data_IF_943549766235
#
_entry.id   IF_943549766235
#
_cell.length_a   1.000
_cell.length_b   1.000
_cell.length_c   1.000
_cell.angle_alpha   90.00
_cell.angle_beta   90.00
_cell.angle_gamma   90.00
#
_symmetry.space_group_name_H-M   'P 1'
#
loop_
_entity.id
_entity.type
_entity.pdbx_description
1 polymer ?
#
# COMPACT_ATOMS: atom_id res chain seq x y z
N UNK A 1 -36.28 -0.87 14.86
CA UNK A 1 -36.24 0.20 14.42
C UNK A 1 -35.08 -0.29 13.50
N UNK A 2 -35.61 0.31 12.05
CA UNK A 2 -34.35 0.16 10.55
C UNK A 2 -33.80 1.29 11.04
N UNK A 3 -32.69 1.05 10.52
CA UNK A 3 -31.80 2.38 10.49
C UNK A 3 -31.84 3.09 9.81
N UNK A 4 -32.33 5.04 9.71
CA UNK A 4 -32.02 5.82 8.76
C UNK A 4 -31.49 5.72 7.66
N UNK A 5 -32.55 6.03 6.64
CA UNK A 5 -31.58 5.86 4.91
C UNK A 5 -30.23 6.23 4.88
N UNK A 6 -30.37 7.83 5.49
CA UNK A 6 -28.99 8.55 5.42
C UNK A 6 -27.42 7.61 6.34
N UNK A 7 -27.92 6.73 7.12
CA UNK A 7 -26.98 5.83 7.60
C UNK A 7 -26.59 5.02 7.46
N UNK A 8 -27.73 4.26 6.29
CA UNK A 8 -27.41 2.80 5.83
C UNK A 8 -26.14 2.75 5.12
N UNK A 9 -25.78 3.67 3.67
CA UNK A 9 -24.41 3.52 2.86
C UNK A 9 -23.21 3.99 4.37
N UNK A 10 -23.05 4.88 4.85
CA UNK A 10 -21.90 5.06 5.98
C UNK A 10 -21.45 3.42 6.48
N UNK A 11 -22.65 3.25 7.22
CA UNK A 11 -22.77 1.76 7.76
C UNK A 11 -22.05 0.52 6.93
N UNK A 12 -22.50 0.69 5.80
CA UNK A 12 -22.12 -0.27 5.31
C UNK A 12 -20.48 -0.33 4.72
N UNK A 13 -20.49 1.15 4.31
CA UNK A 13 -18.86 1.54 3.90
C UNK A 13 -18.29 1.49 5.05
N UNK A 14 -18.12 1.35 6.37
CA UNK A 14 -17.83 1.33 7.59
C UNK A 14 -17.08 0.15 7.61
N UNK A 15 -18.70 -1.02 7.58
CA UNK A 15 -18.49 -2.23 7.64
C UNK A 15 -17.78 -2.91 6.91
N UNK A 16 -17.11 -2.61 5.90
CA UNK A 16 -16.77 -3.07 4.53
C UNK A 16 -15.41 -2.79 4.74
N UNK A 17 -14.94 -1.19 4.79
CA UNK A 17 -13.30 -0.99 5.17
C UNK A 17 -12.96 -1.58 6.47
N UNK A 18 -13.78 -1.89 8.18
CA UNK A 18 -13.39 -2.98 8.89
C UNK A 18 -12.39 -4.34 8.23
N UNK A 19 -13.80 -4.70 7.71
CA UNK A 19 -13.70 -5.73 6.97
C UNK A 19 -12.66 -6.42 6.70
N UNK A 20 -12.32 -5.21 5.18
CA UNK A 20 -11.08 -5.29 4.52
C UNK A 20 -9.77 -5.32 5.43
N UNK A 21 -9.50 -4.41 6.30
CA UNK A 21 -8.97 -4.22 7.02
C UNK A 21 -8.21 -5.57 7.76
N UNK A 22 -9.22 -6.05 8.69
CA UNK A 22 -9.22 -7.87 9.53
C UNK A 22 -8.93 -8.43 8.34
N UNK A 23 -9.20 -8.53 7.37
CA UNK A 23 -8.73 -9.53 6.17
C UNK A 23 -7.59 -9.59 5.35
N UNK A 24 -6.77 -8.57 5.50
CA UNK A 24 -5.92 -7.45 5.42
C UNK A 24 -4.80 -8.27 6.60
N UNK A 25 -5.10 -8.05 7.27
CA UNK A 25 -4.16 -8.23 8.91
C UNK A 25 -3.94 -10.35 8.75
N UNK A 26 -5.06 -10.81 8.41
CA UNK A 26 -4.56 -12.21 8.26
C UNK A 26 -4.03 -12.81 7.18
N UNK A 27 -4.19 -12.18 5.72
CA UNK A 27 -3.37 -12.63 4.94
C UNK A 27 -1.83 -12.20 4.94
N UNK A 28 -1.89 -10.64 5.25
CA UNK A 28 -0.36 -10.28 5.24
C UNK A 28 0.23 -11.28 6.36
N UNK A 29 -1.03 -11.65 7.42
CA UNK A 29 0.36 -12.12 8.10
C UNK A 29 0.59 -13.83 8.33
N UNK A 30 -0.54 -14.68 7.66
CA UNK A 30 0.31 -15.79 6.96
C UNK A 30 1.04 -15.70 5.87
N UNK A 31 1.33 -14.53 5.33
CA UNK A 31 2.03 -14.52 3.67
C UNK A 31 3.92 -13.71 4.42
N UNK A 32 3.62 -13.21 5.76
CA UNK A 32 4.85 -12.92 6.71
C UNK A 32 6.20 -13.66 6.15
N UNK A 33 6.39 -14.81 5.61
CA UNK A 33 7.52 -15.35 5.22
C UNK A 33 7.50 -14.71 3.81
N UNK A 34 6.43 -14.60 2.71
CA UNK A 34 6.93 -13.81 1.42
C UNK A 34 7.65 -12.41 1.68
N UNK A 35 6.96 -12.02 2.77
CA UNK A 35 6.88 -9.98 2.56
C UNK A 35 8.50 -10.06 3.73
N UNK A 36 9.19 -10.83 4.21
CA UNK A 36 10.55 -10.48 4.80
C UNK A 36 11.08 -11.15 3.92
N UNK A 37 11.12 -12.07 2.32
CA UNK A 37 12.02 -12.43 1.49
C UNK A 37 11.99 -11.20 0.87
N UNK A 38 11.05 -10.26 0.22
CA UNK A 38 10.85 -9.30 -0.43
C UNK A 38 11.71 -8.40 0.36
N UNK A 39 11.47 -8.15 1.18
CA UNK A 39 11.96 -7.19 1.85
C UNK A 39 13.78 -7.11 1.96
N UNK A 40 14.21 -8.32 2.09
CA UNK A 40 15.85 -8.48 2.08
C UNK A 40 16.29 -8.66 0.65
N UNK A 41 15.00 -9.26 -0.22
CA UNK A 41 15.91 -9.34 -1.68
C UNK A 41 15.89 -7.99 -2.14
N UNK A 42 15.57 -6.67 -1.53
CA UNK A 42 15.47 -5.57 -2.38
C UNK A 42 16.50 -4.67 -1.31
N UNK A 43 17.23 -5.21 -0.20
CA UNK A 43 17.78 -4.63 0.34
C UNK A 43 19.61 -5.08 -0.15
N UNK A 44 20.32 -4.17 0.51
CA UNK A 44 22.04 -4.60 0.31
C UNK A 44 22.17 -5.71 0.77
N UNK A 45 21.70 -6.54 2.12
CA UNK A 45 22.17 -7.68 2.43
C UNK A 45 22.15 -8.84 1.32
N UNK A 46 21.83 -8.42 0.43
CA UNK A 46 21.90 -9.85 -0.77
C UNK A 46 22.70 -8.97 -1.80
N UNK A 47 23.21 -9.65 -2.74
CA UNK A 47 24.19 -9.31 -3.70
C UNK A 47 22.89 -9.59 -4.74
N UNK A 48 23.33 -8.40 -5.78
CA UNK A 48 22.17 -8.33 -6.94
C UNK A 48 23.44 -9.27 -8.04
N UNK A 49 23.17 -10.33 -8.20
CA UNK A 49 23.47 -11.73 -8.53
C UNK A 49 22.85 -12.57 -8.53
N UNK A 50 23.51 -14.17 -8.68
CA UNK A 50 22.66 -15.12 -9.25
C UNK A 50 22.70 -15.25 -7.37
N UNK A 51 21.49 -15.94 -7.64
CA UNK A 51 20.37 -16.77 -6.37
C UNK A 51 19.46 -15.82 -5.37
N UNK A 52 19.70 -14.60 -6.14
CA UNK A 52 19.39 -13.42 -4.56
C UNK A 52 18.03 -13.88 -3.99
N UNK A 53 16.77 -14.72 -4.34
CA UNK A 53 16.15 -14.98 -3.07
C UNK A 53 16.43 -16.11 -2.54
N UNK A 54 17.31 -17.21 -3.38
CA UNK A 54 17.32 -18.51 -2.22
C UNK A 54 19.16 -17.36 -1.08
N UNK A 55 19.62 -16.51 -1.25
CA UNK A 55 19.99 -15.76 -0.35
C UNK A 55 18.85 -15.05 0.26
N UNK A 56 18.00 -14.13 0.02
CA UNK A 56 17.04 -13.61 0.95
C UNK A 56 16.16 -15.02 1.57
N UNK A 57 15.77 -15.76 1.57
CA UNK A 57 15.01 -16.87 2.00
C UNK A 57 16.27 -17.34 3.22
N UNK A 58 17.29 -17.67 3.12
CA UNK A 58 18.37 -17.96 3.78
C UNK A 58 18.26 -16.77 5.35
N UNK A 59 19.15 -15.76 4.54
CA UNK A 59 19.14 -14.86 5.88
C UNK A 59 17.22 -14.50 6.43
N UNK A 60 16.21 -14.60 6.24
CA UNK A 60 15.14 -15.07 6.30
C UNK A 60 14.59 -15.39 7.39
N UNK A 61 15.11 -17.04 6.97
CA UNK A 61 14.92 -18.47 8.17
C UNK A 61 16.15 -18.62 9.21
N UNK A 62 17.03 -17.24 8.91
CA UNK A 62 18.68 -17.55 9.77
C UNK A 62 18.22 -18.58 11.19
N UNK A 63 17.40 -18.19 11.52
CA UNK A 63 17.07 -18.24 13.08
C UNK A 63 15.69 -19.48 13.02
N UNK A 64 15.24 -20.50 11.95
CA UNK A 64 14.06 -21.48 11.77
C UNK A 64 13.17 -20.25 10.77
N UNK A 65 12.12 -21.53 10.24
CA UNK A 65 11.12 -20.64 9.69
C UNK A 65 9.83 -20.51 10.61
N UNK A 66 10.53 -20.13 11.51
CA UNK A 66 9.16 -19.34 12.24
C UNK A 66 9.73 -18.07 12.70
N UNK A 67 11.34 -17.24 12.27
CA UNK A 67 11.66 -16.32 12.17
C UNK A 67 11.17 -14.95 11.64
N UNK A 68 10.74 -15.11 10.30
CA UNK A 68 9.63 -14.18 9.79
C UNK A 68 8.44 -13.60 10.91
N UNK A 69 7.77 -14.53 11.30
CA UNK A 69 6.41 -13.80 12.77
C UNK A 69 7.24 -12.90 13.39
N UNK A 70 8.31 -13.36 14.16
CA UNK A 70 8.40 -12.39 15.58
C UNK A 70 8.81 -11.24 15.16
N UNK A 71 8.67 -10.82 14.06
CA UNK A 71 9.27 -9.02 13.61
C UNK A 71 7.79 -8.68 13.82
N UNK A 72 6.75 -9.56 13.79
CA UNK A 72 5.45 -8.67 13.54
C UNK A 72 5.23 -8.86 15.29
N UNK A 73 5.19 -7.20 15.42
CA UNK A 73 3.97 -6.45 16.65
C UNK A 73 3.22 -5.87 16.06
N UNK A 74 2.48 -5.19 17.11
CA UNK A 74 1.20 -4.48 17.36
C UNK A 74 1.36 -3.57 16.16
N UNK A 75 2.05 -2.91 16.03
CA UNK A 75 2.73 -1.38 14.85
C UNK A 75 2.24 -2.39 13.58
N UNK A 76 2.61 -3.72 13.50
CA UNK A 76 2.43 -4.34 11.77
C UNK A 76 0.73 -4.62 11.81
N UNK A 77 -0.01 -4.93 12.39
CA UNK A 77 -1.38 -5.64 12.79
C UNK A 77 -2.03 -3.95 12.28
N UNK A 78 -1.40 -3.18 13.08
CA UNK A 78 -2.20 -1.36 12.53
C UNK A 78 -2.17 -1.43 11.85
N UNK A 79 -0.85 -1.41 11.30
CA UNK A 79 -0.62 -0.95 9.93
C UNK A 79 -0.99 -1.26 8.28
N UNK A 80 -1.29 -2.84 8.70
CA UNK A 80 -1.94 -3.41 7.63
C UNK A 80 -3.21 -3.17 7.82
N UNK A 81 -3.61 -3.35 8.92
CA UNK A 81 -5.35 -2.99 8.89
C UNK A 81 -5.97 -1.66 8.69
N UNK A 82 -4.71 -0.29 8.70
CA UNK A 82 -5.16 1.38 8.26
C UNK A 82 -4.82 1.13 6.70
N UNK A 83 -3.53 0.46 6.56
CA UNK A 83 -3.58 0.23 5.12
C UNK A 83 -4.59 0.10 4.06
N UNK A 84 -5.04 -0.99 4.43
CA UNK A 84 -6.49 -1.29 3.77
C UNK A 84 -7.68 -1.21 3.69
N UNK A 85 -7.97 -0.66 4.87
CA UNK A 85 -9.28 0.13 5.23
C UNK A 85 -9.37 1.51 5.03
N UNK A 86 -8.17 2.31 4.74
CA UNK A 86 -8.26 3.54 5.01
C UNK A 86 -7.83 4.32 3.84
N UNK A 87 -7.01 4.07 2.91
CA UNK A 87 -6.15 4.33 1.77
C UNK A 87 -7.06 4.77 0.35
N UNK A 88 -8.29 3.77 0.22
CA UNK A 88 -9.51 4.27 -0.27
C UNK A 88 -10.15 5.30 -0.22
N UNK A 89 -9.92 5.55 1.09
CA UNK A 89 -10.51 6.57 1.77
C UNK A 89 -10.03 8.15 1.78
N UNK A 90 -9.31 7.81 1.85
CA UNK A 90 -8.11 9.37 1.79
C UNK A 90 -7.98 10.16 0.84
N UNK A 91 -7.82 8.66 -0.47
CA UNK A 91 -7.71 9.51 -2.01
C UNK A 91 -8.66 9.94 -2.31
N UNK A 92 -10.07 9.11 -2.03
CA UNK A 92 -11.26 9.72 -2.27
C UNK A 92 -11.95 11.55 -1.39
N UNK A 93 -11.04 10.94 -0.24
CA UNK A 93 -11.20 12.36 0.19
C UNK A 93 -10.12 13.57 -0.24
N UNK A 94 -9.08 13.37 -0.47
CA UNK A 94 -8.35 14.37 -1.19
C UNK A 94 -8.74 14.76 -2.24
N UNK A 95 -9.50 13.83 -3.47
CA UNK A 95 -9.85 14.04 -4.63
C UNK A 95 -10.73 14.55 -4.69
N UNK A 96 -11.72 14.52 -3.76
CA UNK A 96 -12.97 15.35 -3.80
C UNK A 96 -12.84 16.54 -3.04
N UNK A 97 -12.13 16.95 -2.34
CA UNK A 97 -11.71 18.17 -1.90
C UNK A 97 -10.85 18.86 -3.21
N UNK A 98 -9.92 18.35 -3.75
CA UNK A 98 -9.02 18.96 -4.79
C UNK A 98 -10.06 19.11 -5.83
N UNK A 99 -10.92 18.53 -6.43
CA UNK A 99 -12.21 18.30 -7.38
C UNK A 99 -12.80 19.75 -6.92
N UNK A 100 -13.58 19.79 -5.80
CA UNK A 100 -14.44 21.20 -5.46
C UNK A 100 -13.38 22.09 -5.44
N UNK A 101 -12.61 22.45 -5.25
CA UNK A 101 -11.81 23.71 -5.07
C UNK A 101 -11.21 24.14 -6.45
N UNK A 102 -10.97 23.18 -7.69
CA UNK A 102 -10.16 23.44 -8.68
C UNK A 102 -11.71 23.26 -10.35
N UNK A 103 -12.73 23.03 -9.84
CA UNK A 103 -13.84 23.25 -10.41
C UNK A 103 -13.58 21.93 -11.19
N UNK A 104 -13.29 21.02 -10.96
CA UNK A 104 -13.25 19.64 -11.53
C UNK A 104 -13.48 18.26 -11.46
N UNK A 105 -14.42 17.41 -12.28
CA UNK A 105 -15.01 16.53 -11.92
C UNK A 105 -13.85 15.84 -11.17
N UNK A 106 -14.33 14.31 -10.00
CA UNK A 106 -14.24 13.34 -9.38
C UNK A 106 -12.85 12.36 -10.18
N UNK A 107 -11.95 11.71 -9.62
CA UNK A 107 -11.73 10.47 -10.64
C UNK A 107 -13.06 9.64 -10.45
N UNK A 108 -13.31 8.99 -11.69
CA UNK A 108 -14.31 7.39 -11.97
C UNK A 108 -13.98 6.18 -10.82
N UNK A 109 -14.65 6.29 -9.76
CA UNK A 109 -14.64 4.93 -9.45
C UNK A 109 -15.90 4.02 -9.32
N UNK A 110 -15.82 2.79 -8.81
CA UNK A 110 -16.78 1.61 -8.87
C UNK A 110 -17.87 1.58 -10.10
N UNK A 111 -18.97 1.53 -10.17
CA UNK A 111 -19.95 1.32 -11.30
C UNK A 111 -19.63 2.49 -12.40
N UNK A 112 -18.99 3.82 -12.21
CA UNK A 112 -18.57 4.62 -12.97
C UNK A 112 -17.70 4.09 -13.94
N UNK A 113 -16.81 3.74 -14.02
CA UNK A 113 -15.74 2.91 -14.32
C UNK A 113 -16.61 2.09 -15.72
N UNK A 114 -17.69 1.10 -15.45
CA UNK A 114 -18.75 0.93 -16.23
C UNK A 114 -19.54 1.57 -17.23
N UNK A 115 -19.34 2.95 -17.31
CA UNK A 115 -19.89 3.52 -18.00
C UNK A 115 -19.25 4.10 -19.49
N UNK A 116 -19.94 4.49 -20.29
CA UNK A 116 -19.02 5.47 -21.34
C UNK A 116 -18.63 6.61 -20.61
N UNK A 117 -17.44 7.07 -21.36
CA UNK A 117 -16.52 8.12 -21.55
C UNK A 117 -17.31 9.11 -21.20
N UNK A 118 -17.61 10.15 -20.51
CA UNK A 118 -18.44 11.20 -20.66
C UNK A 118 -17.61 12.59 -21.72
N UNK A 119 -18.42 12.94 -23.09
CA UNK A 119 -17.64 13.38 -23.73
C UNK A 119 -17.24 14.97 -23.71
N UNK A 120 -17.20 15.43 -22.44
CA UNK A 120 -16.57 17.04 -21.78
C UNK A 120 -15.51 16.48 -20.78
N UNK A 121 -14.64 15.51 -20.84
CA UNK A 121 -13.62 15.26 -19.98
C UNK A 121 -12.72 15.65 -20.74
N UNK A 122 -12.33 16.53 -20.86
CA UNK A 122 -11.07 17.90 -21.88
C UNK A 122 -10.08 17.60 -20.18
N UNK A 123 -8.51 16.92 -20.35
CA UNK A 123 -8.03 16.26 -19.48
C UNK A 123 -7.16 18.02 -19.07
N UNK A 124 -7.86 19.18 -18.58
CA UNK A 124 -6.95 20.08 -18.36
C UNK A 124 -5.75 19.86 -17.24
N UNK A 125 -5.14 21.13 -17.19
CA UNK A 125 -4.13 21.41 -16.20
C UNK A 125 -4.80 20.66 -14.38
N UNK A 126 -5.79 21.46 -14.25
CA UNK A 126 -6.76 21.37 -13.00
C UNK A 126 -6.62 19.74 -12.61
N UNK A 127 -7.50 18.89 -13.87
CA UNK A 127 -7.83 17.54 -13.69
C UNK A 127 -6.28 16.82 -13.46
N UNK A 128 -5.09 17.11 -14.31
CA UNK A 128 -3.49 16.31 -13.89
C UNK A 128 -3.03 17.10 -12.93
N UNK A 129 -3.16 18.15 -12.13
CA UNK A 129 -3.21 18.84 -10.58
C UNK A 129 -3.15 17.78 -9.48
N UNK A 130 -4.91 17.65 -10.02
CA UNK A 130 -5.25 16.31 -8.66
C UNK A 130 -4.66 15.57 -8.69
N UNK A 131 -4.74 14.31 -10.15
CA UNK A 131 -4.11 13.32 -10.89
C UNK A 131 -2.36 13.52 -9.74
N UNK A 132 -1.81 14.09 -9.61
CA UNK A 132 -0.57 14.18 -9.00
C UNK A 132 -0.87 14.38 -7.44
N UNK A 133 -1.46 15.74 -7.33
CA UNK A 133 -1.39 15.47 -5.66
C UNK A 133 -2.28 14.73 -4.71
N UNK A 134 -3.29 14.15 -5.46
CA UNK A 134 -3.84 13.02 -4.62
C UNK A 134 -3.40 11.81 -4.27
N UNK A 135 -2.77 11.23 -5.34
CA UNK A 135 -1.56 10.19 -5.01
C UNK A 135 -0.68 10.50 -4.00
N UNK A 136 -0.34 11.58 -4.29
CA UNK A 136 1.00 12.25 -2.95
C UNK A 136 0.16 12.01 -1.50
N UNK A 137 -0.57 12.95 -1.54
CA UNK A 137 -1.40 13.00 -0.41
C UNK A 137 -1.23 11.66 0.68
N UNK A 138 -2.29 10.82 -0.16
CA UNK A 138 -2.78 9.52 0.36
C UNK A 138 -1.22 8.81 0.37
N UNK A 139 -0.44 8.70 0.21
CA UNK A 139 0.61 7.52 -0.30
C UNK A 139 1.49 8.44 1.02
N UNK A 140 1.40 9.73 1.17
CA UNK A 140 2.57 10.21 2.25
C UNK A 140 1.64 10.04 3.78
N UNK A 141 0.58 9.96 3.74
CA UNK A 141 -0.60 9.69 4.94
C UNK A 141 -0.45 8.21 5.41
N UNK A 142 -0.17 6.86 4.18
CA UNK A 142 -0.23 5.61 4.65
C UNK A 142 1.33 5.72 5.04
N UNK A 143 2.47 6.31 4.40
CA UNK A 143 3.50 6.14 5.15
C UNK A 143 3.69 6.67 6.47
N UNK A 144 3.23 7.17 7.22
CA UNK A 144 3.06 7.38 8.31
C UNK A 144 2.55 6.46 8.87
N UNK A 145 1.98 5.56 8.60
CA UNK A 145 1.18 4.55 9.41
C UNK A 145 1.74 3.46 9.46
N UNK A 146 2.64 3.09 7.94
CA UNK A 146 3.00 2.06 7.48
C UNK A 146 4.35 1.71 8.11
N UNK A 147 5.34 2.72 7.43
CA UNK A 147 6.64 2.68 7.07
C UNK A 147 7.38 2.22 8.26
N UNK A 148 6.99 2.84 9.83
CA UNK A 148 7.49 2.37 11.12
C UNK A 148 7.60 0.90 11.52
N UNK A 149 6.38 0.50 10.80
CA UNK A 149 5.52 -0.75 11.21
C UNK A 149 6.85 -1.49 10.10
N UNK A 150 7.09 -1.35 9.11
CA UNK A 150 8.01 -1.93 7.76
C UNK A 150 9.50 -1.92 8.13
N UNK A 151 9.79 -0.97 8.92
CA UNK A 151 11.02 -1.05 9.79
C UNK A 151 10.96 -1.88 10.73
N UNK A 152 10.50 -2.23 11.72
CA UNK A 152 10.36 -3.16 12.82
C UNK A 152 10.07 -4.94 12.16
N UNK A 153 9.71 -4.58 11.04
CA UNK A 153 9.20 -5.96 10.54
C UNK A 153 10.76 -6.00 9.71
N UNK A 154 11.44 -5.22 8.89
CA UNK A 154 13.02 -5.44 8.55
C UNK A 154 13.77 -5.56 9.70
N UNK A 155 14.01 -4.86 10.49
CA UNK A 155 15.14 -4.95 11.69
C UNK A 155 14.88 -6.04 12.97
N UNK A 156 13.47 -6.23 12.99
CA UNK A 156 13.20 -6.75 13.93
C UNK A 156 12.96 -6.00 15.35
N UNK A 157 12.12 -5.90 16.55
CA UNK A 157 11.43 -4.73 17.46
C UNK A 157 12.51 -4.60 18.19
N UNK A 158 13.71 -5.09 19.03
CA UNK A 158 14.52 -4.62 19.33
C UNK A 158 15.58 -3.49 18.77
N UNK A 159 16.45 -4.52 17.49
CA UNK A 159 17.11 -3.41 17.19
C UNK A 159 16.40 -2.21 16.62
N UNK A 160 15.46 -2.44 16.04
CA UNK A 160 14.59 -0.93 15.73
C UNK A 160 14.31 0.10 16.45
N UNK A 161 13.92 -0.54 18.02
CA UNK A 161 14.15 0.55 18.95
C UNK A 161 15.48 1.09 19.22
N UNK A 162 16.52 0.53 19.31
CA UNK A 162 18.12 0.79 19.61
C UNK A 162 18.42 1.77 18.53
N UNK A 163 17.85 1.63 17.19
CA UNK A 163 18.39 2.80 15.92
C UNK A 163 17.52 3.57 16.58
N UNK A 164 16.17 3.78 16.65
CA UNK A 164 15.32 4.81 17.08
C UNK A 164 15.86 5.63 18.16
N UNK A 165 16.77 4.82 18.80
CA UNK A 165 17.13 5.70 20.56
C UNK A 165 18.15 6.31 19.79
N UNK A 166 19.15 5.72 19.13
CA UNK A 166 20.54 6.56 18.72
C UNK A 166 19.82 7.87 17.53
N UNK A 167 19.33 8.05 17.32
CA UNK A 167 19.08 8.86 16.09
C UNK A 167 18.12 10.06 17.00
N UNK A 168 17.77 10.05 17.61
CA UNK A 168 17.00 10.95 18.73
C UNK A 168 16.19 11.78 18.34
N UNK A 169 15.29 11.35 17.24
CA UNK A 169 13.87 12.07 16.53
C UNK A 169 12.97 12.02 17.52
N UNK A 170 12.30 13.16 16.93
CA UNK A 170 11.15 13.90 17.31
C UNK A 170 9.95 12.99 17.46
N UNK A 171 8.88 12.76 18.48
CA UNK A 171 7.84 12.15 18.09
C UNK A 171 7.11 11.81 16.84
N UNK A 172 7.15 12.79 15.59
CA UNK A 172 7.19 13.05 14.15
C UNK A 172 8.19 12.05 13.72
N UNK A 173 8.97 12.54 13.95
CA UNK A 173 10.07 11.51 13.59
C UNK A 173 10.25 10.38 13.59
N UNK A 174 10.31 9.81 14.74
CA UNK A 174 9.55 8.44 15.29
C UNK A 174 8.46 7.55 14.28
N UNK A 175 7.21 8.22 14.43
CA UNK A 175 6.68 7.98 13.55
C UNK A 175 6.23 7.85 11.98
N UNK A 176 7.01 8.78 11.89
CA UNK A 176 7.45 8.41 10.08
C UNK A 176 8.54 7.63 9.73
N UNK A 177 9.47 7.00 10.39
CA UNK A 177 10.90 6.50 10.52
C UNK A 177 11.62 6.47 10.04
N UNK A 178 12.80 5.52 9.51
CA UNK A 178 13.69 5.67 8.50
C UNK A 178 13.00 5.37 7.05
N UNK A 179 13.71 5.61 6.60
CA UNK A 179 13.18 5.23 4.73
C UNK A 179 12.43 6.00 4.58
N UNK A 180 11.41 7.26 5.04
CA UNK A 180 10.29 7.60 5.14
C UNK A 180 9.71 7.83 3.43
N UNK A 181 11.04 8.73 2.83
CA UNK A 181 10.99 9.32 1.75
C UNK A 181 10.50 8.09 0.70
N UNK A 182 11.29 7.36 1.00
CA UNK A 182 11.20 5.65 -0.47
C UNK A 182 10.13 5.64 -0.28
N UNK A 183 9.27 5.17 1.07
CA UNK A 183 8.49 4.77 1.49
C UNK A 183 7.39 5.49 0.87
N UNK A 184 7.25 6.63 0.81
CA UNK A 184 5.97 7.48 0.70
C UNK A 184 6.03 7.65 -1.07
N UNK A 185 6.97 7.99 -1.70
CA UNK A 185 7.30 7.50 -2.95
C UNK A 185 6.70 6.54 -3.74
N UNK A 186 7.26 5.74 -2.91
CA UNK A 186 6.51 3.86 -3.62
C UNK A 186 5.07 4.07 -3.41
N UNK A 187 4.21 4.44 -2.03
CA UNK A 187 3.12 4.13 -1.66
C UNK A 187 2.38 5.66 -3.01
N UNK A 188 3.22 7.15 -3.12
CA UNK A 188 2.38 7.85 -4.50
C UNK A 188 2.49 6.90 -5.53
N UNK A 189 3.61 6.00 -5.68
CA UNK A 189 3.42 5.07 -7.08
C UNK A 189 2.16 4.70 -6.99
N UNK A 190 2.19 3.56 -6.01
CA UNK A 190 0.99 2.33 -5.78
C UNK A 190 -0.38 3.33 -6.22
N UNK A 191 -0.48 4.26 -5.39
CA UNK A 191 -1.73 5.17 -5.07
C UNK A 191 -2.23 5.62 -7.03
N UNK A 192 -0.85 6.29 -7.25
CA UNK A 192 -1.67 6.36 -8.71
C UNK A 192 -1.66 5.58 -9.68
N UNK A 193 -1.01 4.51 -9.66
CA UNK A 193 -1.20 3.16 -10.42
C UNK A 193 -2.64 2.55 -10.37
N UNK A 194 -3.47 2.67 -8.88
CA UNK A 194 -4.40 2.07 -8.45
C UNK A 194 -5.57 2.96 -8.76
N UNK A 195 -5.76 4.61 -8.53
CA UNK A 195 -6.52 5.19 -8.39
C UNK A 195 -6.66 6.17 -9.25
N UNK A 196 -5.89 5.98 -10.26
CA UNK A 196 -5.95 7.22 -11.21
C UNK A 196 -5.44 6.30 -12.90
N UNK A 197 -3.98 6.01 -12.89
CA UNK A 197 -4.08 5.50 -14.33
C UNK A 197 -5.12 3.98 -14.50
N UNK A 198 -5.42 3.07 -13.53
CA UNK A 198 -6.29 1.99 -13.19
C UNK A 198 -7.48 2.18 -14.18
N UNK A 199 -8.31 3.45 -13.17
CA UNK A 199 -9.19 3.72 -13.97
C UNK A 199 -9.37 4.46 -15.05
N UNK A 200 -8.56 5.54 -15.71
CA UNK A 200 -8.48 6.25 -16.17
C UNK A 200 -8.31 5.26 -17.74
N UNK A 201 -7.37 4.70 -17.53
CA UNK A 201 -6.70 3.66 -18.73
C UNK A 201 -7.99 2.56 -18.94
N UNK A 202 -8.91 1.99 -17.68
CA UNK A 202 -9.83 1.23 -18.10
C UNK A 202 -11.28 1.77 -18.78
N UNK A 203 -11.08 3.09 -18.20
CA UNK A 203 -12.61 3.74 -18.43
C UNK A 203 -12.13 4.36 -19.92
N UNK A 204 -11.00 4.68 -20.75
CA UNK A 204 -10.52 5.28 -21.97
C UNK A 204 -10.45 4.08 -23.12
N UNK A 205 -9.68 3.00 -22.33
CA UNK A 205 -8.67 2.54 -23.34
C UNK A 205 -9.31 1.10 -23.61
N UNK A 206 -10.15 0.59 -22.36
CA UNK A 206 -10.68 -0.94 -22.58
C UNK A 206 -12.25 -1.11 -23.40
N UNK A 207 -12.32 -1.54 -24.21
CA UNK A 207 -13.40 -1.73 -24.93
C UNK A 207 -15.00 -1.80 -24.48
N UNK A 208 -15.38 -1.13 -24.47
CA UNK A 208 -16.83 -0.86 -23.87
C UNK A 208 -17.86 -2.06 -24.13
N UNK A 209 -18.06 -2.75 -24.80
CA UNK A 209 -18.78 -4.07 -24.93
C UNK A 209 -18.23 -5.35 -24.06
N UNK A 210 -16.47 -4.78 -23.48
CA UNK A 210 -15.84 -5.94 -22.87
C UNK A 210 -16.04 -5.57 -20.92
N UNK A 211 -16.46 -4.66 -20.62
CA UNK A 211 -16.09 -4.00 -19.43
C UNK A 211 -17.14 -5.01 -18.26
N UNK A 212 -16.86 -4.99 -17.75
CA UNK A 212 -17.33 -5.70 -16.76
C UNK A 212 -16.65 -5.77 -14.76
N UNK A 213 -17.15 -5.85 -13.83
CA UNK A 213 -16.03 -6.03 -12.65
C UNK A 213 -15.41 -7.32 -12.87
N UNK A 214 -15.85 -8.56 -13.85
CA UNK A 214 -14.84 -9.05 -13.61
C UNK A 214 -13.16 -8.56 -14.70
N UNK A 215 -13.34 -7.89 -15.63
CA UNK A 215 -12.88 -7.16 -16.73
C UNK A 215 -12.05 -6.48 -15.85
N UNK A 216 -12.85 -4.84 -14.95
CA UNK A 216 -12.02 -4.39 -14.58
C UNK A 216 -10.78 -5.18 -13.36
N UNK A 217 -11.55 -6.43 -12.88
CA UNK A 217 -10.69 -6.69 -11.79
C UNK A 217 -9.22 -7.51 -12.28
N UNK A 218 -9.48 -8.55 -13.49
CA UNK A 218 -8.20 -8.68 -14.53
C UNK A 218 -7.16 -7.01 -14.70
N UNK A 219 -8.10 -6.57 -15.04
CA UNK A 219 -7.06 -5.63 -15.57
C UNK A 219 -6.52 -4.78 -14.68
N UNK A 220 -7.02 -4.49 -13.08
CA UNK A 220 -6.13 -3.59 -12.26
C UNK A 220 -5.11 -4.53 -11.63
N UNK A 221 -5.80 -6.30 -11.78
CA UNK A 221 -4.44 -6.77 -11.35
C UNK A 221 -3.30 -6.73 -12.50
N UNK A 222 -3.36 -6.34 -13.49
CA UNK A 222 -2.47 -6.90 -14.92
C UNK A 222 -2.03 -5.04 -13.91
N UNK A 223 -2.54 -3.91 -14.11
CA UNK A 223 -1.87 -2.55 -14.23
C UNK A 223 -1.75 -2.06 -12.72
N UNK A 224 -2.00 -2.81 -12.15
CA UNK A 224 -1.24 -2.84 -10.22
C UNK A 224 -0.52 -3.40 -9.70
N UNK A 225 -0.02 -4.73 -10.15
CA UNK A 225 0.51 -5.87 -10.03
C UNK A 225 1.54 -5.78 -10.72
N UNK A 226 1.71 -5.87 -11.72
CA UNK A 226 2.86 -6.10 -12.66
C UNK A 226 2.77 -4.92 -12.94
N UNK A 227 2.51 -3.71 -13.86
CA UNK A 227 3.04 -2.66 -14.10
C UNK A 227 3.36 -1.42 -13.08
N UNK A 228 2.51 -1.30 -11.74
CA UNK A 228 2.40 -0.29 -10.85
C UNK A 228 4.07 -0.92 -10.43
N UNK A 229 3.91 -2.14 -9.62
CA UNK A 229 5.23 -2.99 -9.11
C UNK A 229 6.63 -2.90 -9.83
N UNK A 230 6.85 -2.45 -10.72
CA UNK A 230 7.99 -2.04 -12.04
C UNK A 230 8.83 -1.07 -11.45
N UNK A 231 7.76 0.07 -10.85
CA UNK A 231 8.22 1.59 -10.44
C UNK A 231 8.64 1.51 -9.07
N UNK A 232 7.59 1.05 -8.13
CA UNK A 232 7.67 0.75 -6.68
C UNK A 232 8.27 -0.25 -6.57
N UNK A 233 8.97 -0.76 -7.43
CA UNK A 233 10.56 -1.61 -6.56
C UNK A 233 11.90 -0.90 -6.59
N UNK A 234 11.82 -0.04 -7.20
CA UNK A 234 13.07 1.13 -7.19
C UNK A 234 13.10 1.76 -6.06
N UNK A 235 12.16 2.00 -5.89
CA UNK A 235 11.69 2.73 -4.79
C UNK A 235 11.96 1.88 -3.14
N UNK A 236 11.33 0.86 -3.35
CA UNK A 236 11.33 -0.58 -2.29
C UNK A 236 13.17 -0.90 -2.18
N UNK A 237 13.79 -0.72 -3.01
CA UNK A 237 14.80 -0.77 -2.89
C UNK A 237 16.03 0.34 -2.60
N UNK A 238 15.31 1.18 -2.68
CA UNK A 238 15.87 2.36 -2.13
C UNK A 238 15.71 2.55 -0.60
N UNK A 239 14.47 1.99 -0.22
CA UNK A 239 14.07 2.02 1.10
C UNK A 239 14.94 0.69 1.75
N UNK A 240 15.26 -0.43 1.29
CA UNK A 240 15.64 -1.25 1.70
C UNK A 240 17.20 -0.96 2.46
N UNK A 241 17.96 -0.15 0.97
CA UNK A 241 19.91 0.14 1.19
C UNK A 241 19.66 1.29 2.36
N UNK A 242 18.49 2.77 1.71
CA UNK A 242 18.36 3.14 3.24
C UNK A 242 18.25 3.03 4.87
N UNK A 243 17.61 1.76 4.95
CA UNK A 243 17.52 1.03 6.17
C UNK A 243 18.85 0.39 6.61
N UNK A 244 19.54 -0.11 5.51
CA UNK A 244 21.26 -0.66 5.85
C UNK A 244 22.47 0.36 5.93
N UNK A 245 21.93 1.65 4.97
CA UNK A 245 22.73 2.51 5.44
C UNK A 245 22.66 3.56 7.13
N UNK A 246 21.06 3.43 7.61
CA UNK A 246 20.96 4.25 8.51
C UNK A 246 21.30 3.02 9.70
N UNK A 247 21.50 1.85 9.46
CA UNK A 247 22.04 0.69 10.21
C UNK A 247 23.72 1.00 10.65
N UNK A 248 24.14 1.30 9.90
CA UNK A 248 25.57 1.39 10.47
C UNK A 248 26.00 2.62 10.85
N UNK A 249 27.40 1.68 12.34
CA UNK A 249 27.17 2.37 13.75
C UNK A 249 25.97 2.68 14.70
N UNK A 250 24.98 1.80 14.11
CA UNK A 250 23.81 1.79 15.23
C UNK A 250 22.88 2.59 14.92
N UNK A 251 22.96 4.10 14.16
CA UNK A 251 22.10 4.77 13.93
C UNK A 251 22.69 6.32 13.34
N UNK A 252 22.80 6.37 12.46
CA UNK A 252 23.01 7.29 11.55
C UNK A 252 21.73 7.86 10.60
N UNK A 253 21.59 9.35 10.16
CA UNK A 253 20.63 10.15 9.53
C UNK A 253 21.15 9.75 8.10
N UNK A 254 19.91 9.77 7.46
CA UNK A 254 20.05 8.78 5.99
C UNK A 254 20.51 10.11 4.99
N UNK A 255 21.47 9.82 4.52
CA UNK A 255 21.73 10.69 3.35
C UNK A 255 21.32 9.80 1.74
N UNK A 256 19.72 10.43 1.09
CA UNK A 256 20.10 9.76 -0.20
C UNK A 256 20.69 10.07 -1.30
N UNK A 257 21.26 11.14 -1.17
CA UNK A 257 22.53 11.57 -2.85
C UNK A 257 23.65 10.26 -2.41
N UNK A 258 24.23 10.15 -1.31
CA UNK A 258 25.17 9.19 -1.30
C UNK A 258 24.57 7.75 -1.01
N UNK A 259 23.52 7.60 -0.40
CA UNK A 259 23.07 6.01 -0.54
C UNK A 259 22.85 5.73 -2.32
N UNK A 260 22.24 6.75 -2.88
CA UNK A 260 22.19 6.24 -4.47
C UNK A 260 23.55 6.51 -5.35
N UNK A 261 23.99 7.65 -4.85
CA UNK A 261 25.24 7.23 -5.79
C UNK A 261 26.59 6.37 -5.34
N UNK A 262 26.04 5.85 -4.26
CA UNK A 262 26.95 4.64 -3.84
C UNK A 262 26.56 3.05 -4.57
N UNK A 263 25.58 3.13 -4.34
CA UNK A 263 24.54 1.61 -4.82
C UNK A 263 24.75 1.89 -6.20
N UNK A 264 24.94 3.22 -7.09
CA UNK A 264 24.85 2.91 -8.50
C UNK A 264 26.02 2.53 -8.88
N UNK A 265 27.31 3.21 -8.04
CA UNK A 265 28.54 2.81 -8.57
C UNK A 265 29.17 1.32 -8.23
N UNK A 266 28.52 0.57 -7.29
CA UNK A 266 28.68 -0.85 -6.74
C UNK A 266 27.91 -1.74 -7.73
N UNK A 267 26.53 -1.31 -8.06
CA UNK A 267 25.86 -2.34 -8.58
C UNK A 267 24.99 -1.95 -9.91
N UNK A 268 25.21 -0.46 -10.29
CA UNK A 268 24.44 0.31 -11.53
C UNK A 268 23.14 0.01 -10.91
N UNK A 269 22.47 -0.35 -12.26
CA UNK A 269 20.81 -0.06 -12.26
C UNK A 269 20.49 -1.63 -11.61
N UNK A 270 21.10 -2.63 -11.60
CA UNK A 270 20.76 -3.83 -10.88
C UNK A 270 20.81 -3.40 -9.40
N UNK A 271 20.97 -2.76 -8.13
CA UNK A 271 20.72 -1.84 -7.54
C UNK A 271 19.38 -1.65 -7.19
N UNK A 272 18.99 -1.26 -7.91
CA UNK A 272 16.98 -0.71 -7.37
C UNK A 272 16.41 -1.74 -8.35
N UNK A 273 16.95 -2.50 -9.69
CA UNK A 273 15.60 -3.26 -10.46
C UNK A 273 16.32 -4.37 -10.77
N UNK A 274 15.83 -5.86 -10.47
CA UNK A 274 16.17 -7.00 -11.14
C UNK A 274 14.84 -7.83 -11.42
N UNK A 275 14.76 -9.05 -12.37
CA UNK A 275 13.66 -9.59 -12.48
C UNK A 275 13.69 -10.59 -10.80
N UNK A 276 14.43 -11.10 -10.25
CA UNK A 276 14.29 -11.27 -8.67
C UNK A 276 13.45 -10.57 -7.91
N UNK A 277 14.24 -9.29 -7.34
CA UNK A 277 13.67 -8.35 -7.15
C UNK A 277 12.07 -8.13 -7.61
N UNK A 278 11.82 -8.05 -8.68
CA UNK A 278 10.32 -7.95 -8.96
C UNK A 278 9.42 -8.86 -8.74
N UNK A 279 9.87 -10.30 -8.87
CA UNK A 279 9.59 -11.42 -8.77
C UNK A 279 9.16 -11.50 -7.27
N UNK A 280 10.03 -11.20 -6.57
CA UNK A 280 9.73 -11.45 -4.90
C UNK A 280 8.46 -10.05 -4.72
N UNK A 281 8.47 -9.16 -4.73
CA UNK A 281 7.52 -8.05 -4.76
C UNK A 281 6.23 -8.32 -4.67
N UNK A 282 6.29 -8.64 -6.04
CA UNK A 282 4.49 -9.29 -6.62
C UNK A 282 4.14 -10.41 -6.16
N UNK A 283 5.03 -11.50 -5.91
CA UNK A 283 4.47 -12.71 -5.27
C UNK A 283 4.40 -12.36 -3.37
N UNK A 284 4.83 -11.40 -2.73
CA UNK A 284 4.24 -10.65 -1.67
C UNK A 284 3.08 -10.51 -1.79
N UNK A 285 2.56 -9.60 -3.10
CA UNK A 285 1.54 -8.51 -2.95
C UNK A 285 0.48 -9.74 -3.79
N UNK A 286 0.49 -10.31 -4.36
CA UNK A 286 -0.43 -10.54 -5.14
C UNK A 286 -1.57 -11.47 -4.37
N UNK A 287 -1.06 -12.05 -3.37
CA UNK A 287 -2.49 -12.94 -2.48
C UNK A 287 -2.94 -12.01 -2.02
N UNK A 288 -2.73 -10.91 -1.32
CA UNK A 288 -3.68 -9.31 -0.98
C UNK A 288 -4.10 -8.74 -1.52
N UNK A 289 -3.34 -8.44 -3.27
CA UNK A 289 -4.25 -7.59 -3.81
C UNK A 289 -4.84 -8.17 -4.95
N UNK A 290 -4.68 -10.30 -4.88
CA UNK A 290 -5.56 -10.57 -5.72
C UNK A 290 -6.76 -10.99 -5.09
N UNK A 291 -6.74 -11.18 -3.70
CA UNK A 291 -7.83 -11.86 -3.43
C UNK A 291 -9.37 -10.29 -2.48
N UNK A 292 -8.98 -9.68 -2.67
CA UNK A 292 -9.07 -8.15 -2.18
C UNK A 292 -10.60 -7.97 -2.87
N UNK A 293 -10.53 -8.29 -3.98
CA UNK A 293 -11.82 -7.99 -4.99
C UNK A 293 -12.99 -9.36 -4.35
N UNK A 294 -12.54 -10.29 -4.45
CA UNK A 294 -13.44 -11.68 -4.35
C UNK A 294 -14.05 -11.04 -2.85
N UNK A 295 -12.99 -10.84 -1.90
CA UNK A 295 -13.16 -10.65 -0.37
C UNK A 295 -14.50 -9.50 -0.52
N UNK A 296 -14.29 -8.26 -0.68
CA UNK A 296 -14.64 -7.56 -0.72
C UNK A 296 -16.04 -7.44 -1.28
N UNK A 297 -16.70 -8.23 -2.79
CA UNK A 297 -17.57 -8.00 -3.78
C UNK A 297 -18.46 -9.77 -3.03
N UNK A 298 -17.51 -10.57 -2.74
CA UNK A 298 -18.34 -11.47 -2.63
C UNK A 298 -18.43 -12.34 -1.24
N UNK A 299 -17.54 -12.23 -0.44
CA UNK A 299 -17.63 -12.37 1.03
C UNK A 299 -18.50 -11.18 2.04
N UNK A 300 -17.90 -10.05 2.26
CA UNK A 300 -18.22 -9.05 3.03
C UNK A 300 -19.63 -8.86 2.64
N UNK A 301 -20.39 -9.01 1.41
CA UNK A 301 -21.73 -8.73 1.59
C UNK A 301 -22.47 -9.97 2.05
N UNK A 302 -22.33 -10.85 2.57
CA UNK A 302 -23.01 -12.05 3.06
C UNK A 302 -23.15 -11.64 4.72
N UNK A 303 -22.28 -10.47 5.26
CA UNK A 303 -22.71 -10.06 6.57
C UNK A 303 -23.01 -8.96 6.52
N UNK A 304 -23.76 -8.05 5.65
CA UNK A 304 -23.93 -6.53 6.06
C UNK A 304 -25.30 -7.03 6.29
N UNK A 305 -26.06 -7.42 6.18
CA UNK A 305 -27.13 -7.55 7.13
C UNK A 305 -27.87 -7.55 8.42
N UNK A 306 -26.42 -8.21 9.16
CA UNK A 306 -26.64 -8.07 10.29
C UNK A 306 -25.43 -7.25 10.87
N UNK A 307 -24.38 -6.77 10.06
CA UNK A 307 -23.76 -5.18 10.52
C UNK A 307 -24.90 -4.10 10.80
N UNK A 308 -26.07 -4.05 9.69
CA UNK A 308 -27.06 -2.96 9.40
C UNK A 308 -28.17 -3.41 10.46
N UNK A 309 -28.11 -4.41 11.15
CA UNK A 309 -29.18 -4.78 12.10
C UNK A 309 -28.83 -4.47 13.18
N UNK A 310 -27.02 -4.55 13.50
CA UNK A 310 -27.04 -4.27 14.86
C UNK A 310 -26.55 -2.94 14.85
N UNK A 311 -26.27 -2.18 13.76
CA UNK A 311 -26.20 -0.32 13.59
C UNK A 311 -27.33 0.03 14.23
N UNK A 312 -28.62 -0.81 13.33
CA UNK A 312 -29.97 -0.01 13.57
C UNK A 312 -30.44 -0.08 15.31
N UNK A 313 -29.98 -1.43 16.02
CA UNK A 313 -29.92 -1.44 17.24
C UNK A 313 -29.17 -0.67 17.97
N UNK A 314 -28.09 -0.47 17.84
CA UNK A 314 -27.49 0.85 18.76
C UNK A 314 -27.78 2.28 18.30
N UNK A 315 -28.05 2.39 17.08
CA UNK A 315 -28.79 3.99 16.86
C UNK A 315 -30.40 4.01 17.60
N UNK A 316 -30.62 3.09 17.84
CA UNK A 316 -32.27 3.26 18.54
C UNK A 316 -32.09 3.62 19.95
N UNK A 317 -30.65 2.69 20.44
CA UNK A 317 -30.47 2.67 22.37
C UNK A 317 -29.83 4.24 22.72
N UNK A 318 -29.69 4.80 21.35
CA UNK A 318 -28.78 6.02 21.47
C UNK A 318 -29.59 7.30 21.36
N UNK A 319 -31.05 7.17 20.56
CA UNK A 319 -31.89 7.81 20.11
C UNK A 319 -33.28 8.06 21.37
N UNK A 320 -32.99 7.01 21.99
CA UNK A 320 -34.30 6.68 23.58
C UNK A 320 -34.03 7.60 24.40
#
# INVERSE_FOLDING_TARGET
MSLPENLVTPCQTTYRSVGLGVYAVVVRYCTMPLEKVAMIANSSLVSSGKNQLGQAWKIATKEGLLAPYRTVGPASITAWFLQYSVMGFVFQTVDAALSASLGTQRMPYGDQLMEPPSQNSSFGVATACKAILAPITAGTIESVVSNRAETQRFWGLGKSAAIERQLGWSALGRACGPAFVANSARNAVMSTTSFVATPLLFLHAFPQEHKSHSSLFWFGLSVNIFAGNVVAITQQSLWGRVLNYVEEGGGRNANYRAIVGEAYRREGLSAFFTPPKWFARVLMNAPIQGTLPWFYNDVLPLGEPAALELAGRAYSSVSS
#
